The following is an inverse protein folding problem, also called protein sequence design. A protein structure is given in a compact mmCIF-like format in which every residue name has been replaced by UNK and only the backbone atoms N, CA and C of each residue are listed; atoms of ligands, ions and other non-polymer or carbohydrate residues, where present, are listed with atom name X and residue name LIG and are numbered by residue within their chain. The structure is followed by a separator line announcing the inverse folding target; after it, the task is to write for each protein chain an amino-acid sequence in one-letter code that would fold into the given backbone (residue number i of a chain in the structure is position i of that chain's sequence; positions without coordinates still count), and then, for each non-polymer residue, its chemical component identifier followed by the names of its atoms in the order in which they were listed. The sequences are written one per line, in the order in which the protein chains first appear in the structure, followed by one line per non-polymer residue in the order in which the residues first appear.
data_IF_563414013599
#
_entry.id   IF_563414013599
#
_cell.length_a   1.000
_cell.length_b   1.000
_cell.length_c   1.000
_cell.angle_alpha   90.00
_cell.angle_beta   90.00
_cell.angle_gamma   90.00
#
_symmetry.space_group_name_H-M   'P 1'
#
loop_
_entity.id
_entity.type
_entity.pdbx_description
1 polymer ?
#
# COMPACT_ATOMS: atom_id res chain seq x y z
N UNK A 1 12.41 3.28 16.75
CA UNK A 1 12.38 1.75 15.85
C UNK A 1 12.14 0.65 16.51
N UNK A 2 10.92 0.66 16.32
CA UNK A 2 10.44 -1.15 16.45
C UNK A 2 10.80 -1.43 15.20
N UNK A 3 11.08 -3.08 15.26
CA UNK A 3 11.34 -3.96 14.23
C UNK A 3 10.08 -5.43 14.32
N UNK A 4 9.37 -5.32 13.54
CA UNK A 4 8.92 -6.82 13.75
C UNK A 4 9.10 -7.32 12.40
N UNK A 5 9.34 -8.80 12.16
CA UNK A 5 9.86 -9.37 11.44
C UNK A 5 9.02 -10.56 11.41
N UNK A 6 8.85 -11.39 10.14
CA UNK A 6 7.93 -12.86 10.42
C UNK A 6 8.92 -13.24 9.23
N UNK A 7 9.28 -15.05 9.35
CA UNK A 7 10.22 -15.95 8.39
C UNK A 7 9.06 -16.41 7.89
N UNK A 8 7.67 -15.83 7.72
CA UNK A 8 6.80 -17.13 7.27
C UNK A 8 5.60 -15.74 6.75
N UNK A 9 4.53 -16.00 6.60
CA UNK A 9 4.16 -15.56 5.99
C UNK A 9 3.17 -14.28 7.36
N UNK A 10 2.54 -13.16 7.30
CA UNK A 10 2.08 -12.09 8.86
C UNK A 10 0.86 -11.69 8.57
N UNK A 11 0.20 -11.73 9.45
CA UNK A 11 -1.12 -11.39 9.59
C UNK A 11 -1.05 -10.42 10.46
N UNK A 12 -1.71 -9.14 10.02
CA UNK A 12 -1.93 -7.87 11.43
C UNK A 12 -3.21 -7.85 11.35
N UNK A 13 -4.13 -7.71 12.77
CA UNK A 13 -5.41 -7.09 12.61
C UNK A 13 -5.85 -5.68 13.66
N UNK A 14 -5.97 -4.96 13.58
CA UNK A 14 -6.40 -4.17 14.32
C UNK A 14 -7.73 -3.35 14.46
N UNK A 15 -8.42 -3.10 15.18
CA UNK A 15 -9.86 -2.97 15.40
C UNK A 15 -10.23 -1.55 14.37
N UNK A 16 -9.27 -0.63 15.32
CA UNK A 16 -8.94 1.08 15.18
C UNK A 16 -8.06 1.07 14.54
N UNK A 17 -6.96 0.89 14.64
CA UNK A 17 -5.97 2.08 13.88
C UNK A 17 -4.66 0.34 13.82
N UNK A 18 -3.83 0.72 12.56
CA UNK A 18 -2.26 0.46 12.87
C UNK A 18 -1.85 1.28 12.11
N UNK A 19 -0.80 1.23 13.29
CA UNK A 19 0.47 2.36 12.96
C UNK A 19 1.68 1.68 12.59
N UNK A 20 2.45 1.90 11.54
CA UNK A 20 4.07 1.91 11.21
C UNK A 20 4.34 3.85 11.50
N UNK A 21 5.39 3.40 12.43
CA UNK A 21 6.08 5.14 12.09
C UNK A 21 7.26 4.92 12.85
N UNK A 22 8.13 5.75 11.79
CA UNK A 22 9.81 5.49 12.43
C UNK A 22 10.21 3.84 12.64
N UNK A 23 9.83 3.13 11.98
CA UNK A 23 10.06 1.20 12.14
C UNK A 23 9.12 0.59 10.69
N UNK A 24 9.83 -0.83 11.03
CA UNK A 24 9.77 -1.64 9.77
C UNK A 24 8.96 -2.83 10.01
N UNK A 25 7.54 -3.10 9.38
CA UNK A 25 7.17 -4.05 9.06
C UNK A 25 7.48 -5.29 8.20
N UNK A 26 8.43 -6.50 8.26
CA UNK A 26 8.36 -7.04 7.39
C UNK A 26 8.19 -8.54 7.87
N UNK A 27 7.42 -9.52 6.40
CA UNK A 27 7.35 -10.56 6.46
C UNK A 27 7.43 -11.37 5.51
N UNK A 28 8.51 -12.64 5.56
CA UNK A 28 9.15 -13.05 4.07
C UNK A 28 8.01 -14.20 3.55
N UNK A 29 6.68 -14.10 4.28
CA UNK A 29 5.64 -15.30 3.07
C UNK A 29 5.03 -13.92 2.47
N UNK A 30 3.90 -14.21 2.54
CA UNK A 30 2.21 -13.68 2.29
C UNK A 30 1.84 -12.43 3.11
N UNK A 31 2.04 -10.98 3.12
CA UNK A 31 1.63 -10.21 4.71
C UNK A 31 -0.09 -9.93 3.92
N UNK A 32 -1.17 -10.24 5.08
CA UNK A 32 -2.32 -9.79 5.16
C UNK A 32 -2.69 -8.56 5.94
N UNK A 33 -3.21 -7.37 5.94
CA UNK A 33 -3.51 -6.45 7.00
C UNK A 33 -4.72 -6.51 7.04
N UNK A 34 -5.62 -6.06 7.82
CA UNK A 34 -7.07 -6.01 8.27
C UNK A 34 -6.93 -4.37 9.19
N UNK A 35 -7.43 -3.97 9.06
CA UNK A 35 -7.71 -3.02 10.00
C UNK A 35 -8.56 -1.28 9.59
N UNK A 36 -9.06 -0.88 10.92
CA UNK A 36 -10.39 -0.01 10.57
C UNK A 36 -8.97 1.72 9.68
N UNK A 37 -8.16 1.65 10.32
CA UNK A 37 -7.29 2.66 9.34
C UNK A 37 -6.06 2.18 9.29
N UNK A 38 -4.81 2.37 8.47
CA UNK A 38 -3.66 2.10 8.53
C UNK A 38 -3.07 3.30 7.86
N UNK A 39 -2.01 3.35 8.84
CA UNK A 39 -1.27 4.69 8.56
C UNK A 39 0.32 3.84 8.30
N UNK A 40 0.99 4.13 7.36
CA UNK A 40 2.38 4.14 7.35
C UNK A 40 3.19 5.47 7.20
N UNK A 41 4.17 5.87 8.15
CA UNK A 41 4.57 7.20 8.04
C UNK A 41 6.03 7.56 8.36
N UNK A 42 6.56 8.66 8.13
CA UNK A 42 7.82 8.88 9.00
C UNK A 42 9.09 7.51 8.43
N UNK A 43 9.34 7.65 7.63
CA UNK A 43 10.06 6.68 6.54
C UNK A 43 10.05 5.15 7.03
N UNK A 44 8.55 4.88 7.36
CA UNK A 44 8.40 3.46 7.87
C UNK A 44 8.47 2.70 6.11
N UNK A 45 8.66 1.59 6.99
CA UNK A 45 8.84 0.48 5.90
C UNK A 45 7.35 -0.93 6.50
N UNK A 46 6.32 -0.92 5.16
CA UNK A 46 5.92 -2.35 4.64
C UNK A 46 6.42 -2.96 3.70
N UNK A 47 7.17 -4.33 4.35
CA UNK A 47 7.03 -5.23 3.47
C UNK A 47 7.10 -6.60 3.21
N UNK A 48 6.40 -7.03 2.22
CA UNK A 48 5.87 -8.41 1.92
C UNK A 48 6.56 -8.97 0.83
N UNK A 49 7.22 -10.59 1.48
CA UNK A 49 8.16 -10.95 0.71
C UNK A 49 7.18 -11.82 -0.49
N UNK A 50 6.67 -12.15 -0.35
CA UNK A 50 5.62 -12.46 -1.13
C UNK A 50 4.13 -11.20 -1.50
N UNK A 51 3.08 -12.06 -2.02
CA UNK A 51 1.72 -11.22 -2.29
C UNK A 51 1.55 -10.35 -0.70
N UNK A 52 1.05 -9.06 -1.08
CA UNK A 52 0.41 -8.15 0.17
C UNK A 52 -0.91 -7.94 -0.02
N UNK A 53 -1.99 -8.12 1.30
CA UNK A 53 -3.28 -7.92 0.94
C UNK A 53 -3.49 -6.87 1.74
N UNK A 54 -3.60 -6.16 1.65
CA UNK A 54 -4.73 -4.63 2.15
C UNK A 54 -6.18 -4.75 2.38
N UNK A 55 -6.89 -4.90 3.68
CA UNK A 55 -8.37 -4.59 3.63
C UNK A 55 -8.72 -3.64 4.27
N UNK A 56 -8.86 -2.59 4.33
CA UNK A 56 -8.77 -1.21 5.42
C UNK A 56 -10.25 -0.72 5.44
N UNK A 57 -10.89 -0.67 6.82
CA UNK A 57 -12.53 -0.40 6.39
C UNK A 57 -12.65 1.12 6.52
N UNK A 58 -11.91 1.55 6.47
CA UNK A 58 -11.31 3.70 6.18
C UNK A 58 -10.58 3.80 5.36
N UNK A 59 -9.49 4.38 5.49
CA UNK A 59 -8.10 4.59 5.46
C UNK A 59 -7.34 4.25 5.29
N UNK A 60 -6.38 4.60 3.78
CA UNK A 60 -4.92 4.11 4.02
C UNK A 60 -4.28 5.89 3.88
N UNK A 61 -3.05 5.55 5.04
CA UNK A 61 -2.38 6.87 4.36
C UNK A 61 -0.84 6.18 4.67
N UNK A 62 -0.10 6.42 3.45
CA UNK A 62 1.36 6.49 3.16
C UNK A 62 1.73 7.46 2.98
N UNK A 63 2.81 8.26 3.93
CA UNK A 63 3.20 9.60 3.92
C UNK A 63 4.79 9.58 4.73
N UNK A 64 5.70 10.09 3.35
CA UNK A 64 7.36 9.83 3.39
C UNK A 64 7.91 8.75 3.52
N UNK A 65 7.15 7.68 3.34
CA UNK A 65 7.20 6.55 3.70
C UNK A 65 7.07 5.21 2.40
N UNK A 66 7.46 3.90 2.40
CA UNK A 66 7.77 2.64 1.53
C UNK A 66 6.66 1.69 1.84
N UNK A 67 5.72 1.20 1.42
CA UNK A 67 5.34 0.00 1.28
C UNK A 67 5.73 -0.39 0.12
N UNK A 68 5.84 -2.21 -0.05
CA UNK A 68 6.56 -2.65 -1.00
C UNK A 68 5.90 -4.44 -0.82
N UNK A 69 5.94 -5.10 -2.18
CA UNK A 69 5.64 -6.58 -1.61
C UNK A 69 6.20 -7.17 -3.04
N UNK A 70 7.27 -8.10 -3.08
CA UNK A 70 7.83 -9.30 -4.14
C UNK A 70 6.83 -10.06 -5.09
N UNK A 71 5.34 -9.55 -4.36
CA UNK A 71 4.54 -10.13 -5.66
C UNK A 71 3.31 -9.02 -6.09
N UNK A 72 2.04 -10.17 -6.63
CA UNK A 72 1.04 -9.09 -6.35
C UNK A 72 0.55 -8.18 -5.20
N UNK A 73 0.05 -7.08 -5.29
CA UNK A 73 -0.77 -6.56 -4.52
C UNK A 73 -2.39 -6.32 -5.09
N UNK A 74 -2.80 -6.81 -3.70
CA UNK A 74 -4.71 -6.24 -3.41
C UNK A 74 -4.68 -5.29 -2.40
N UNK A 75 -5.31 -4.25 -2.45
CA UNK A 75 -5.71 -3.21 -1.78
C UNK A 75 -6.82 -2.76 -2.04
N UNK A 76 -7.69 -2.62 -0.90
CA UNK A 76 -9.24 -2.54 -0.60
C UNK A 76 -9.43 -1.33 0.89
N UNK A 77 -9.80 -0.47 0.14
CA UNK A 77 -10.20 0.88 1.04
C UNK A 77 -11.48 1.81 1.04
N UNK A 78 -11.93 2.73 1.74
CA UNK A 78 -12.89 3.77 0.92
C UNK A 78 -11.59 5.44 0.61
N UNK A 79 -10.34 5.24 1.24
CA UNK A 79 -9.70 6.60 0.78
C UNK A 79 -8.24 5.91 1.04
N UNK A 80 -7.69 6.23 -0.12
CA UNK A 80 -6.13 5.76 -0.37
C UNK A 80 -5.35 7.39 -0.58
N UNK A 81 -3.90 7.72 0.18
CA UNK A 81 -3.77 8.51 -0.16
C UNK A 81 -2.02 8.31 0.41
N UNK A 82 -1.15 8.39 -1.01
CA UNK A 82 0.54 8.66 -1.04
C UNK A 82 0.42 9.30 -1.24
N UNK A 83 1.52 10.19 -0.52
CA UNK A 83 2.08 11.70 -0.34
C UNK A 83 3.46 11.72 0.14
N UNK A 84 4.63 12.07 -0.86
CA UNK A 84 5.72 11.72 -1.08
C UNK A 84 5.80 10.63 -0.52
N UNK A 85 5.28 9.71 -0.90
CA UNK A 85 5.43 7.76 -0.19
C UNK A 85 5.35 7.14 -1.78
N UNK A 86 6.14 5.65 -1.35
CA UNK A 86 6.11 4.76 -2.30
C UNK A 86 5.37 3.20 -1.93
N UNK A 87 4.86 3.46 -3.23
CA UNK A 87 4.18 1.70 -3.18
C UNK A 87 4.43 1.00 -4.47
N UNK A 88 5.07 0.02 -4.05
CA UNK A 88 6.03 -1.03 -5.43
C UNK A 88 5.58 -2.22 -5.38
N UNK A 89 4.28 -2.63 -6.19
CA UNK A 89 4.21 -4.77 -6.16
C UNK A 89 4.97 -4.99 -7.11
N UNK A 90 5.63 -5.97 -6.84
CA UNK A 90 6.42 -6.73 -7.63
C UNK A 90 5.80 -7.86 -8.59
N UNK A 91 4.53 -7.27 -9.07
CA UNK A 91 3.87 -8.19 -9.56
C UNK A 91 2.42 -7.26 -10.35
N UNK A 92 1.34 -7.66 -10.64
CA UNK A 92 -0.08 -7.21 -11.05
C UNK A 92 -0.72 -6.19 -9.21
N UNK A 93 -1.08 -5.20 -9.47
CA UNK A 93 -1.57 -4.36 -8.81
C UNK A 93 -3.33 -4.66 -9.06
N UNK A 94 -4.01 -4.87 -8.06
CA UNK A 94 -5.82 -4.73 -7.64
C UNK A 94 -5.56 -3.76 -6.89
N UNK A 95 -5.99 -1.96 -7.33
CA UNK A 95 -6.42 -1.55 -6.38
C UNK A 95 -7.64 -0.97 -6.28
N UNK A 96 -8.67 -0.77 -5.69
CA UNK A 96 -10.34 -0.69 -5.13
C UNK A 96 -10.39 0.35 -4.17
N UNK A 97 -10.56 1.53 -4.34
CA UNK A 97 -11.14 2.44 -3.70
C UNK A 97 -12.90 2.83 -3.83
N UNK A 98 -13.48 3.25 -2.93
CA UNK A 98 -15.04 3.53 -2.85
C UNK A 98 -15.11 4.70 -2.95
N UNK A 99 -13.84 5.96 -2.21
CA UNK A 99 -14.33 7.13 -2.87
C UNK A 99 -13.39 7.67 -3.26
N UNK A 100 -12.26 8.21 -2.43
CA UNK A 100 -11.07 9.46 -3.22
C UNK A 100 -9.31 8.35 -3.20
N UNK A 101 -9.10 8.46 -4.32
CA UNK A 101 -7.64 8.36 -4.11
C UNK A 101 -6.60 9.42 -4.70
N UNK A 102 -5.90 9.28 -3.73
CA UNK A 102 -4.85 11.00 -3.97
C UNK A 102 -3.17 10.20 -3.77
N UNK A 103 -2.96 10.22 -5.06
CA UNK A 103 -1.18 10.22 -5.13
C UNK A 103 -0.47 11.41 -5.11
N UNK A 104 -0.32 11.91 -4.42
CA UNK A 104 0.98 13.09 -4.70
C UNK A 104 2.29 13.48 -4.44
N UNK A 105 3.31 13.95 -4.83
CA UNK A 105 4.51 14.08 -4.98
C UNK A 105 4.95 12.71 -4.76
N UNK A 106 4.31 11.54 -5.08
CA UNK A 106 4.52 10.38 -4.82
C UNK A 106 4.48 9.32 -6.03
N UNK A 107 4.87 8.04 -5.85
CA UNK A 107 4.57 7.05 -6.65
C UNK A 107 4.14 5.77 -6.38
N UNK A 108 3.02 5.34 -7.32
CA UNK A 108 2.36 4.10 -7.41
C UNK A 108 2.93 3.09 -8.48
N UNK A 109 3.76 2.21 -8.40
CA UNK A 109 4.45 1.26 -9.22
C UNK A 109 3.83 -0.10 -9.12
N UNK A 110 3.31 -0.50 -9.95
CA UNK A 110 3.14 -2.09 -10.04
C UNK A 110 4.22 -2.59 -11.59
N UNK A 111 4.86 -3.81 -11.57
CA UNK A 111 5.82 -4.57 -12.18
C UNK A 111 4.76 -5.81 -12.66
N UNK A 112 3.99 -5.63 -13.45
CA UNK A 112 2.77 -6.46 -13.88
C UNK A 112 1.57 -5.05 -14.52
N UNK A 113 0.30 -5.75 -14.81
CA UNK A 113 -0.72 -5.09 -14.59
C UNK A 113 -1.27 -4.50 -13.94
N UNK A 114 -1.61 -3.36 -14.03
CA UNK A 114 -2.25 -2.38 -12.75
C UNK A 114 -3.74 -1.91 -12.52
N UNK A 115 -4.61 -2.57 -12.42
CA UNK A 115 -5.99 -2.11 -12.23
C UNK A 115 -6.37 -1.17 -11.01
N UNK A 116 -6.81 -0.11 -11.47
CA UNK A 116 -6.97 0.83 -10.38
C UNK A 116 -8.57 1.10 -10.73
N UNK A 117 -9.58 1.32 -9.59
CA UNK A 117 -10.45 1.75 -9.19
C UNK A 117 -10.80 2.82 -8.37
N UNK A 118 -11.21 3.93 -8.47
CA UNK A 118 -11.53 4.74 -7.61
C UNK A 118 -12.70 5.67 -8.02
N UNK A 119 -13.75 6.09 -6.73
CA UNK A 119 -14.52 7.25 -6.96
C UNK A 119 -14.21 8.69 -7.68
N UNK A 120 -12.73 8.83 -7.28
CA UNK A 120 -12.20 9.71 -7.77
C UNK A 120 -10.73 9.81 -7.62
N UNK A 121 -10.05 9.62 -9.20
CA UNK A 121 -8.37 9.70 -8.29
C UNK A 121 -7.51 11.16 -8.74
N UNK A 122 -6.72 11.68 -8.10
CA UNK A 122 -6.35 12.64 -8.03
C UNK A 122 -4.76 12.02 -8.24
N UNK A 123 -4.12 12.21 -9.17
CA UNK A 123 -2.89 12.21 -9.61
C UNK A 123 -2.03 13.63 -9.62
N UNK A 124 -1.51 14.10 -8.92
CA UNK A 124 -1.26 15.11 -8.35
C UNK A 124 0.18 15.96 -8.31
N UNK A 125 1.11 17.23 -8.63
CA UNK A 125 2.13 17.35 -8.62
C UNK A 125 3.18 16.34 -9.54
N UNK A 126 3.95 16.04 -8.93
CA UNK A 126 5.03 14.71 -9.57
C UNK A 126 4.68 13.36 -9.36
N UNK A 127 3.38 13.30 -8.86
CA UNK A 127 2.99 11.98 -8.56
C UNK A 127 2.83 11.16 -10.18
N UNK A 128 3.40 10.03 -9.83
CA UNK A 128 3.53 8.80 -10.97
C UNK A 128 2.81 7.39 -10.54
N UNK A 129 1.66 7.40 -11.54
CA UNK A 129 1.02 6.04 -11.50
C UNK A 129 1.69 4.84 -12.64
N UNK A 130 2.35 4.23 -12.08
CA UNK A 130 3.35 3.27 -13.08
C UNK A 130 2.89 1.91 -13.22
N UNK A 131 2.73 1.36 -14.71
CA UNK A 131 2.77 -0.32 -14.49
C UNK A 131 3.73 -0.51 -15.99
N UNK A 132 4.30 -1.90 -15.53
CA UNK A 132 5.30 -2.52 -16.62
C UNK A 132 4.15 -3.28 -18.10
N UNK A 133 2.95 -3.21 -17.34
CA UNK A 133 1.99 -3.60 -18.28
C UNK A 133 1.08 -3.03 -18.37
N UNK A 134 -0.33 -3.74 -18.67
CA UNK A 134 -1.35 -2.25 -18.87
C UNK A 134 -2.04 -1.79 -17.76
N UNK A 135 -1.87 -0.64 -17.77
CA UNK A 135 -2.11 0.41 -16.64
C UNK A 135 -4.18 0.70 -17.03
N UNK A 136 -4.97 0.38 -16.26
CA UNK A 136 -6.91 0.22 -16.20
C UNK A 136 -7.04 1.80 -15.29
N UNK A 137 -7.80 2.36 -15.26
CA UNK A 137 -8.34 3.20 -14.37
C UNK A 137 -9.72 3.47 -14.34
#
# INVERSE_FOLDING_TARGET
NALLISTGDLTLQADIRLLNQDSALAGSGVMTVTAGQFANQNQALLSAGKALNLTIDQGILNEDSTVESNGPMTIRSQVFTNDQGYWGSGGALDLKVTNTMINQNALLAANGTALIQAGDIHNLDNALLYSTGDLTL
#
